data_IF_656267772294
#
_entry.id   IF_656267772294
#
_cell.length_a   1.000
_cell.length_b   1.000
_cell.length_c   1.000
_cell.angle_alpha   90.00
_cell.angle_beta   90.00
_cell.angle_gamma   90.00
#
_symmetry.space_group_name_H-M   'P 1'
#
loop_
_entity.id
_entity.type
_entity.pdbx_description
1 polymer ?
#
# COMPACT_ATOMS: atom_id res chain seq x y z
N UNK A 1 11.54 -43.50 32.98
CA UNK A 1 10.75 -42.99 31.69
C UNK A 1 9.70 -43.78 30.58
N UNK A 2 8.59 -43.61 31.17
CA UNK A 2 7.66 -44.30 29.90
C UNK A 2 7.50 -43.85 28.19
N UNK A 3 8.36 -44.74 27.79
CA UNK A 3 8.35 -44.94 26.25
C UNK A 3 7.39 -44.60 24.99
N UNK A 4 6.06 -44.86 26.15
CA UNK A 4 4.92 -44.41 25.57
C UNK A 4 4.67 -42.64 25.59
N UNK A 5 4.96 -42.21 26.39
CA UNK A 5 5.01 -40.82 26.92
C UNK A 5 6.22 -39.93 26.34
N UNK A 6 7.21 -40.38 25.42
CA UNK A 6 8.14 -40.21 24.67
C UNK A 6 8.05 -40.24 23.61
N UNK A 7 6.87 -40.99 22.88
CA UNK A 7 6.61 -40.77 21.77
C UNK A 7 5.76 -39.88 21.38
N UNK A 8 4.58 -39.71 22.34
CA UNK A 8 3.45 -38.78 22.48
C UNK A 8 4.06 -37.39 22.43
N UNK A 9 5.55 -37.28 22.81
CA UNK A 9 5.68 -35.51 22.81
C UNK A 9 6.39 -35.68 21.27
N UNK A 10 7.25 -36.73 20.61
CA UNK A 10 8.35 -36.48 19.69
C UNK A 10 7.25 -36.09 18.31
N UNK A 11 5.86 -36.76 18.37
CA UNK A 11 4.95 -36.19 17.67
C UNK A 11 4.17 -35.29 17.64
N UNK A 12 4.11 -34.62 19.20
CA UNK A 12 3.24 -33.52 19.43
C UNK A 12 4.46 -32.12 18.70
N UNK A 13 5.36 -32.50 19.02
CA UNK A 13 6.74 -31.32 18.39
C UNK A 13 6.50 -30.99 16.89
N UNK A 14 6.73 -32.20 16.50
CA UNK A 14 6.43 -32.73 15.09
C UNK A 14 5.01 -31.96 14.32
N UNK A 15 3.73 -31.69 14.96
CA UNK A 15 2.85 -30.91 13.86
C UNK A 15 2.86 -29.97 14.17
N UNK A 16 3.39 -29.12 15.66
CA UNK A 16 3.60 -27.76 15.83
C UNK A 16 4.85 -26.79 14.72
N UNK A 17 5.46 -27.44 13.54
CA UNK A 17 7.01 -26.89 12.88
C UNK A 17 6.33 -26.67 11.37
N UNK A 18 5.02 -26.64 11.11
CA UNK A 18 4.51 -26.21 9.54
C UNK A 18 3.99 -24.60 9.64
N UNK A 19 4.11 -24.22 10.55
CA UNK A 19 3.19 -23.05 11.21
C UNK A 19 4.21 -21.81 10.73
N UNK A 20 4.12 -21.36 10.06
CA UNK A 20 4.33 -20.16 9.07
C UNK A 20 5.44 -18.84 9.07
N UNK A 21 6.52 -19.71 8.15
CA UNK A 21 7.06 -18.91 7.58
C UNK A 21 5.46 -18.19 6.64
N UNK A 22 5.41 -16.86 7.28
CA UNK A 22 4.60 -16.01 6.32
C UNK A 22 6.50 -15.11 6.42
N UNK A 23 6.56 -15.52 5.14
CA UNK A 23 7.42 -14.38 4.62
C UNK A 23 6.66 -13.20 4.08
N UNK A 24 6.55 -12.26 4.83
CA UNK A 24 5.87 -10.96 4.70
C UNK A 24 6.61 -10.57 3.51
N UNK A 25 6.11 -10.66 2.47
CA UNK A 25 6.47 -10.39 0.95
C UNK A 25 7.76 -9.24 0.44
N UNK A 26 8.54 -9.68 -0.05
CA UNK A 26 9.47 -9.17 -0.32
C UNK A 26 9.31 -7.50 0.00
N UNK A 27 9.57 -6.98 0.72
CA UNK A 27 9.28 -5.47 0.19
C UNK A 27 10.61 -5.04 -0.89
N UNK A 28 9.69 -4.99 -2.15
CA UNK A 28 10.43 -4.72 -3.37
C UNK A 28 10.40 -2.90 -3.48
N UNK A 29 11.57 -2.46 -2.97
CA UNK A 29 12.32 -1.56 -2.97
C UNK A 29 11.77 -0.56 -3.74
N UNK A 30 10.55 -0.05 -2.85
CA UNK A 30 10.26 1.45 -3.45
C UNK A 30 8.55 2.13 -3.57
N UNK A 31 8.15 0.57 -3.76
CA UNK A 31 6.31 0.85 -4.17
C UNK A 31 5.74 1.23 -3.02
N UNK A 32 4.78 1.96 -2.52
CA UNK A 32 3.79 2.23 -1.49
C UNK A 32 2.59 2.22 -2.23
N UNK A 33 1.61 2.01 -1.57
CA UNK A 33 0.40 2.07 -1.38
C UNK A 33 0.09 2.91 -0.87
N UNK A 34 -0.89 4.12 -1.22
CA UNK A 34 -1.60 5.13 -0.14
C UNK A 34 -3.35 5.50 -0.72
N UNK A 35 -4.40 5.10 0.10
CA UNK A 35 -5.54 5.34 0.12
C UNK A 35 -6.04 6.64 0.65
N UNK A 36 -6.98 7.40 -0.38
CA UNK A 36 -6.98 8.56 0.13
C UNK A 36 -8.22 9.25 -0.49
N UNK A 37 -8.73 10.30 -0.56
CA UNK A 37 -9.42 11.71 -0.96
C UNK A 37 -8.55 11.92 -2.35
N UNK A 38 -8.64 11.76 -3.13
CA UNK A 38 -8.14 12.34 -4.15
C UNK A 38 -8.51 13.49 -5.45
N UNK A 39 -7.56 14.53 -5.10
CA UNK A 39 -8.23 16.27 -5.65
C UNK A 39 -7.48 16.61 -6.82
N UNK A 40 -7.66 17.39 -7.67
CA UNK A 40 -7.12 18.56 -8.37
C UNK A 40 -6.46 18.65 -7.37
N UNK A 41 -5.33 19.42 -7.57
CA UNK A 41 -4.18 19.73 -6.63
C UNK A 41 -4.17 21.07 -7.55
N UNK A 42 -3.01 22.53 -7.14
CA UNK A 42 -3.05 23.82 -7.98
C UNK A 42 -2.58 24.05 -9.08
N UNK A 43 -2.20 23.28 -9.73
CA UNK A 43 -1.59 23.02 -11.11
C UNK A 43 -2.38 21.92 -12.05
N UNK A 44 -2.13 22.03 -13.56
CA UNK A 44 -2.98 21.04 -14.21
C UNK A 44 -2.07 19.56 -14.24
N UNK A 45 -0.80 19.54 -13.63
CA UNK A 45 0.04 18.06 -13.52
C UNK A 45 -0.25 17.57 -12.30
N UNK A 46 -0.29 18.49 -11.00
CA UNK A 46 -0.39 18.12 -9.45
C UNK A 46 -1.31 17.58 -9.26
N UNK A 47 -1.64 16.51 -8.53
CA UNK A 47 -3.00 16.12 -7.64
C UNK A 47 -2.26 15.88 -6.37
N UNK A 48 -3.73 16.05 -5.73
CA UNK A 48 -3.42 15.51 -4.09
C UNK A 48 -4.22 14.51 -3.38
N UNK A 49 -3.42 13.46 -2.62
CA UNK A 49 -4.36 12.72 -2.45
C UNK A 49 -3.83 13.18 -1.04
N UNK A 50 -5.37 12.92 -0.20
CA UNK A 50 -5.13 13.23 1.37
C UNK A 50 -5.76 11.72 2.54
N UNK A 51 -4.83 11.65 2.85
CA UNK A 51 -5.17 9.95 3.16
C UNK A 51 -6.11 10.03 4.62
N UNK A 52 -6.41 8.76 5.43
CA UNK A 52 -7.32 8.80 6.51
C UNK A 52 -7.18 9.58 7.39
N UNK A 53 -5.75 9.62 7.54
CA UNK A 53 -4.81 10.36 8.83
C UNK A 53 -4.71 11.83 8.51
N UNK A 54 -5.30 12.27 7.79
CA UNK A 54 -5.34 13.84 7.39
C UNK A 54 -3.70 14.46 6.60
N UNK A 55 -2.54 13.11 6.23
CA UNK A 55 -1.56 13.55 5.63
C UNK A 55 -2.00 13.75 4.22
N UNK A 56 -1.56 14.62 3.27
CA UNK A 56 -1.35 15.19 2.05
C UNK A 56 -0.42 14.53 1.22
N UNK A 57 -0.26 13.94 0.42
CA UNK A 57 0.76 13.35 -0.96
C UNK A 57 0.50 14.55 -2.00
N UNK A 58 1.59 14.50 -3.22
CA UNK A 58 1.92 14.82 -3.75
C UNK A 58 1.81 14.38 -4.58
N UNK A 59 0.64 13.67 -6.12
CA UNK A 59 0.83 12.72 -6.84
C UNK A 59 0.75 13.22 -8.27
N UNK A 60 2.16 12.56 -8.97
CA UNK A 60 1.95 12.66 -10.29
C UNK A 60 2.14 11.63 -11.12
N UNK A 61 1.99 11.31 -12.33
CA UNK A 61 1.58 10.38 -13.62
C UNK A 61 1.27 10.97 -14.60
N UNK A 62 0.34 9.88 -14.95
CA UNK A 62 -0.22 9.74 -16.31
C UNK A 62 -1.82 10.56 -16.03
N UNK A 63 -1.57 11.99 -16.64
CA UNK A 63 -2.42 12.96 -16.64
C UNK A 63 -4.10 12.63 -16.98
N UNK A 64 -3.90 11.50 -18.00
CA UNK A 64 -5.55 10.86 -18.09
C UNK A 64 -6.30 10.14 -17.89
N UNK A 65 -5.15 9.21 -16.95
CA UNK A 65 -5.28 8.71 -15.72
C UNK A 65 -5.75 8.92 -14.52
N UNK A 66 -5.25 10.05 -14.22
CA UNK A 66 -4.70 10.81 -12.60
C UNK A 66 -6.42 12.00 -12.77
N UNK A 67 -6.42 12.84 -14.31
CA UNK A 67 -7.68 13.70 -14.04
C UNK A 67 -8.93 13.14 -14.14
N UNK A 68 -9.40 11.72 -14.69
CA UNK A 68 -10.36 11.36 -14.26
C UNK A 68 -10.92 10.92 -13.08
N UNK A 69 -10.22 10.75 -12.12
CA UNK A 69 -10.62 10.49 -10.96
C UNK A 69 -10.24 11.67 -9.95
N UNK A 70 -9.50 12.85 -10.32
CA UNK A 70 -9.32 14.09 -9.64
C UNK A 70 -10.52 14.90 -8.76
N UNK A 71 -11.67 14.44 -8.56
CA UNK A 71 -12.66 15.04 -8.61
C UNK A 71 -13.66 14.72 -7.40
N UNK A 72 -12.83 14.32 -6.43
CA UNK A 72 -13.06 13.76 -4.82
C UNK A 72 -13.63 12.31 -4.69
N UNK A 73 -12.84 11.62 -5.55
CA UNK A 73 -12.65 10.19 -5.01
C UNK A 73 -12.12 9.34 -4.50
N UNK A 74 -12.39 8.69 -3.81
CA UNK A 74 -11.90 7.53 -2.57
C UNK A 74 -10.78 6.51 -4.12
N UNK A 75 -9.48 6.79 -3.83
CA UNK A 75 -8.61 6.11 -4.71
C UNK A 75 -7.65 5.20 -3.94
N UNK A 76 -7.19 4.10 -4.34
CA UNK A 76 -5.74 3.95 -3.97
C UNK A 76 -4.75 3.33 -5.16
N UNK A 77 -3.64 4.45 -4.69
CA UNK A 77 -2.69 4.93 -5.91
C UNK A 77 -1.53 3.81 -4.93
N UNK A 78 -1.09 3.31 -6.07
CA UNK A 78 -0.01 2.29 -6.81
C UNK A 78 1.10 3.32 -6.95
N UNK A 79 2.21 3.36 -6.36
CA UNK A 79 3.25 4.42 -7.05
C UNK A 79 4.49 3.88 -6.14
N UNK A 80 5.70 5.16 -6.62
CA UNK A 80 6.73 4.97 -5.88
C UNK A 80 6.77 6.87 -5.46
N UNK A 81 7.56 6.48 -4.34
CA UNK A 81 7.97 8.18 -3.50
C UNK A 81 9.41 8.60 -4.35
N UNK A 82 9.22 9.53 -4.87
CA UNK A 82 10.52 10.56 -5.60
C UNK A 82 10.67 11.61 -4.80
N UNK A 83 11.87 12.02 -4.28
CA UNK A 83 11.89 13.22 -4.33
C UNK A 83 11.92 14.61 -5.57
N UNK A 84 11.41 15.72 -5.29
CA UNK A 84 11.72 16.69 -6.59
C UNK A 84 11.75 17.64 -5.99
N UNK A 85 12.95 18.41 -5.94
CA UNK A 85 13.15 19.64 -5.52
C UNK A 85 12.80 19.95 -3.83
N UNK A 86 13.45 19.16 -3.40
CA UNK A 86 13.17 19.11 -2.09
C UNK A 86 11.63 18.46 -1.15
N UNK A 87 10.93 18.22 -2.68
CA UNK A 87 9.60 17.54 -2.12
C UNK A 87 9.33 16.22 -2.47
N UNK A 88 8.67 15.45 -1.36
CA UNK A 88 8.59 13.91 -1.60
C UNK A 88 7.08 13.80 -2.38
N UNK A 89 7.31 13.39 -3.64
CA UNK A 89 6.37 13.18 -4.92
C UNK A 89 5.79 11.89 -4.80
N UNK A 90 4.85 11.32 -5.06
CA UNK A 90 4.03 9.69 -5.12
C UNK A 90 4.03 9.78 -6.93
N UNK A 91 4.82 9.19 -7.21
CA UNK A 91 4.78 8.67 -8.99
C UNK A 91 3.62 7.68 -8.97
N UNK A 92 2.79 8.06 -9.69
CA UNK A 92 1.32 6.58 -9.52
C UNK A 92 1.83 5.85 -10.50
N UNK A 93 1.75 4.86 -10.70
CA UNK A 93 1.94 3.59 -11.59
C UNK A 93 0.42 2.98 -11.87
N UNK A 94 -0.19 2.76 -10.64
CA UNK A 94 -1.30 2.43 -10.73
C UNK A 94 -2.55 3.31 -10.02
N UNK A 95 -3.88 3.76 -10.29
CA UNK A 95 -4.96 3.52 -9.59
C UNK A 95 -6.20 3.10 -9.91
N UNK A 96 -6.49 2.96 -8.51
CA UNK A 96 -7.92 1.84 -8.10
C UNK A 96 -9.07 2.97 -7.61
N UNK A 97 -10.21 3.34 -8.50
CA UNK A 97 -11.42 3.86 -7.84
C UNK A 97 -11.64 2.93 -6.71
N UNK A 98 -12.22 3.64 -5.21
CA UNK A 98 -12.99 2.72 -4.35
C UNK A 98 -14.31 3.04 -4.26
N UNK A 99 -14.19 4.69 -4.34
CA UNK A 99 -15.51 5.13 -3.40
C UNK A 99 -15.50 6.28 -3.98
N UNK A 100 -16.16 7.75 -3.98
CA UNK A 100 -16.43 9.06 -3.74
C UNK A 100 -16.05 9.36 -2.10
N UNK A 101 -15.63 10.52 -2.29
CA UNK A 101 -15.41 10.95 -0.63
C UNK A 101 -16.42 11.45 -0.05
N UNK A 102 -16.95 11.55 0.55
CA UNK A 102 -18.54 12.10 1.42
C UNK A 102 -18.34 13.12 2.21
#
# INVERSE_FOLDING_TARGET
MNRKVFFVMVVFAAILLPMILVGQEKKDSGGVNVTGCFNKGADADHYVLKDEKGKEYVVTGDAGMLARHANNHRVTITGNMAKEKDKDVLKATNLQMLAVCQ
#
